data_IF_829764886298
#
_entry.id   IF_829764886298
#
_cell.length_a   1.000
_cell.length_b   1.000
_cell.length_c   1.000
_cell.angle_alpha   90.00
_cell.angle_beta   90.00
_cell.angle_gamma   90.00
#
_symmetry.space_group_name_H-M   'P 1'
#
loop_
_entity.id
_entity.type
_entity.pdbx_description
1 polymer ?
#
# COMPACT_ATOMS: atom_id res chain seq x y z
N UNK A 1 -11.44 5.44 -76.85
CA UNK A 1 -11.98 6.69 -78.14
C UNK A 1 -11.40 7.70 -77.53
N UNK A 2 -10.49 8.78 -79.12
CA UNK A 2 -11.24 9.67 -79.03
C UNK A 2 -10.51 10.94 -78.26
N UNK A 3 -9.31 11.54 -79.07
CA UNK A 3 -8.64 12.92 -78.58
C UNK A 3 -9.83 13.62 -79.71
N UNK A 4 -9.33 14.50 -79.40
CA UNK A 4 -8.15 15.35 -79.87
C UNK A 4 -8.46 17.16 -79.71
N UNK A 5 -7.05 17.61 -79.77
CA UNK A 5 -6.47 19.01 -80.59
C UNK A 5 -7.09 20.30 -80.04
N UNK A 6 -5.92 20.70 -80.34
CA UNK A 6 -5.18 22.05 -80.92
C UNK A 6 -5.71 23.85 -80.69
N UNK A 7 -4.82 24.45 -80.68
CA UNK A 7 -4.18 25.13 -81.52
C UNK A 7 -3.57 26.52 -80.13
N UNK A 8 -2.19 26.51 -80.60
CA UNK A 8 -1.06 28.01 -81.48
C UNK A 8 -1.97 29.56 -81.16
N UNK A 9 -1.09 30.33 -80.55
CA UNK A 9 -0.32 31.09 -81.36
C UNK A 9 0.23 32.07 -80.25
N UNK A 10 1.67 32.73 -81.71
CA UNK A 10 2.30 33.25 -80.59
C UNK A 10 2.41 34.13 -81.22
N UNK A 11 2.69 36.06 -80.40
CA UNK A 11 2.89 37.06 -80.99
C UNK A 11 4.52 37.61 -80.34
N UNK A 12 5.27 38.10 -81.30
CA UNK A 12 6.18 38.87 -80.64
C UNK A 12 6.14 40.39 -80.51
N UNK A 13 6.94 41.44 -79.93
CA UNK A 13 7.42 42.53 -80.16
C UNK A 13 7.23 42.93 -78.73
N UNK A 14 8.09 43.93 -78.37
CA UNK A 14 9.80 44.72 -78.87
C UNK A 14 9.78 45.55 -77.40
N UNK A 15 11.43 45.55 -77.32
CA UNK A 15 11.98 46.02 -76.49
C UNK A 15 11.89 48.02 -76.33
N UNK A 16 12.05 48.48 -75.22
CA UNK A 16 13.04 49.56 -75.46
C UNK A 16 13.77 49.27 -74.01
N UNK A 17 14.76 50.21 -73.94
CA UNK A 17 16.26 50.16 -73.52
C UNK A 17 15.73 51.27 -72.41
N UNK A 18 15.91 51.19 -71.01
CA UNK A 18 16.12 52.80 -70.23
C UNK A 18 17.12 51.85 -69.27
N UNK A 19 17.90 52.25 -69.03
CA UNK A 19 18.96 53.06 -68.15
C UNK A 19 19.25 52.82 -66.38
N UNK A 20 20.48 52.71 -66.42
CA UNK A 20 20.22 51.59 -65.00
C UNK A 20 20.98 53.09 -64.47
N UNK A 21 19.92 53.72 -63.35
CA UNK A 21 20.49 54.36 -61.60
C UNK A 21 21.01 53.37 -60.92
N UNK A 22 22.39 52.98 -60.73
CA UNK A 22 22.78 52.47 -59.57
C UNK A 22 23.09 53.22 -58.23
N UNK A 23 21.85 52.98 -57.17
CA UNK A 23 21.98 53.22 -56.13
C UNK A 23 22.36 52.51 -55.16
N UNK A 24 23.40 53.02 -54.42
CA UNK A 24 24.27 52.38 -53.28
C UNK A 24 24.18 52.42 -52.18
N UNK A 25 22.86 51.45 -51.78
CA UNK A 25 22.19 51.48 -50.07
C UNK A 25 23.66 51.01 -49.36
N UNK A 26 24.44 51.43 -48.61
CA UNK A 26 25.08 51.24 -47.53
C UNK A 26 24.27 50.39 -46.61
N UNK A 27 24.02 49.50 -46.43
CA UNK A 27 23.41 48.46 -45.06
C UNK A 27 24.46 48.47 -43.61
N UNK A 28 24.27 49.25 -43.34
CA UNK A 28 25.31 49.28 -41.88
C UNK A 28 24.16 47.75 -40.89
N UNK A 29 25.19 47.10 -41.26
CA UNK A 29 24.88 45.82 -40.39
C UNK A 29 25.03 46.04 -38.64
N UNK A 30 23.75 46.00 -38.54
CA UNK A 30 22.97 45.83 -36.90
C UNK A 30 23.84 44.02 -36.30
N UNK A 31 24.58 43.91 -36.12
CA UNK A 31 25.34 42.60 -35.43
C UNK A 31 24.38 42.01 -34.03
N UNK A 32 23.04 41.70 -34.73
CA UNK A 32 22.40 40.97 -33.85
C UNK A 32 22.94 39.39 -32.53
N UNK A 33 23.59 39.60 -32.17
CA UNK A 33 24.02 38.61 -31.06
C UNK A 33 23.14 37.43 -30.69
N UNK A 34 22.68 36.85 -31.97
CA UNK A 34 22.12 35.43 -31.45
C UNK A 34 22.41 34.79 -30.53
N UNK A 35 22.08 35.11 -29.02
CA UNK A 35 22.63 34.36 -28.24
C UNK A 35 22.81 32.58 -29.08
N UNK A 36 23.13 32.19 -28.96
CA UNK A 36 22.77 30.90 -28.60
C UNK A 36 22.48 29.98 -27.69
N UNK A 37 20.70 29.59 -27.29
CA UNK A 37 20.43 29.43 -26.04
C UNK A 37 20.75 27.87 -26.33
N UNK A 38 22.10 27.59 -24.99
CA UNK A 38 22.49 26.04 -24.54
C UNK A 38 21.10 25.02 -24.28
N UNK A 39 21.36 23.98 -24.85
CA UNK A 39 20.27 23.09 -24.87
C UNK A 39 20.31 23.16 -23.11
N UNK A 40 19.02 23.63 -22.80
CA UNK A 40 18.75 23.37 -20.97
C UNK A 40 19.09 22.06 -20.77
N UNK A 41 19.98 21.36 -20.29
CA UNK A 41 19.55 19.82 -19.69
C UNK A 41 18.50 19.84 -19.11
N UNK A 42 17.71 18.92 -18.93
CA UNK A 42 16.74 18.67 -17.85
C UNK A 42 17.32 18.47 -16.38
N UNK A 43 17.54 19.52 -15.06
CA UNK A 43 17.99 18.71 -14.00
C UNK A 43 18.33 17.92 -13.83
N UNK A 44 19.39 17.40 -13.46
CA UNK A 44 19.56 15.65 -13.19
C UNK A 44 18.40 15.63 -12.10
N UNK A 45 17.45 14.22 -12.49
CA UNK A 45 16.36 13.67 -11.83
C UNK A 45 16.88 13.68 -10.32
N UNK A 46 16.08 14.53 -9.65
CA UNK A 46 16.73 14.57 -8.08
C UNK A 46 16.28 13.17 -7.07
N UNK A 47 17.28 12.75 -6.48
CA UNK A 47 17.97 11.79 -5.71
C UNK A 47 16.81 11.56 -4.99
N UNK A 48 15.95 9.91 -5.38
CA UNK A 48 14.91 9.56 -4.52
C UNK A 48 15.23 9.18 -3.27
N UNK A 49 14.97 9.37 -1.92
CA UNK A 49 14.49 8.94 -0.58
C UNK A 49 14.55 7.39 -0.49
N UNK A 50 15.51 6.87 -0.51
CA UNK A 50 15.36 5.25 -0.80
C UNK A 50 14.53 4.70 0.91
N UNK A 51 13.86 4.21 0.64
CA UNK A 51 12.69 3.60 1.70
C UNK A 51 12.53 1.94 1.75
N UNK A 52 12.69 1.52 2.47
CA UNK A 52 12.52 -0.04 2.91
C UNK A 52 11.44 0.03 3.67
N UNK A 53 10.56 -1.21 3.90
CA UNK A 53 8.97 -1.36 4.40
C UNK A 53 9.26 -3.03 4.97
N UNK A 54 8.96 -3.52 5.91
CA UNK A 54 8.91 -4.36 6.49
C UNK A 54 7.90 -5.10 5.93
N UNK A 55 6.47 -4.39 5.57
CA UNK A 55 5.02 -5.12 5.00
C UNK A 55 4.67 -4.67 3.94
N UNK A 56 3.90 -4.67 3.32
CA UNK A 56 3.12 -4.44 2.04
C UNK A 56 2.23 -3.12 2.32
N UNK A 57 1.36 -3.24 3.49
CA UNK A 57 0.46 -1.94 4.41
C UNK A 57 1.61 -0.94 4.26
N UNK A 58 2.59 -0.83 5.09
CA UNK A 58 3.98 0.15 5.19
C UNK A 58 4.40 0.85 3.38
N UNK A 59 4.67 -0.27 3.12
CA UNK A 59 4.75 -0.05 1.60
C UNK A 59 4.64 0.82 0.69
N UNK A 60 3.04 0.94 1.16
CA UNK A 60 1.68 1.38 0.36
C UNK A 60 1.77 2.92 0.94
N UNK A 61 1.95 2.78 2.49
CA UNK A 61 1.53 4.35 3.01
C UNK A 61 3.16 4.99 2.45
N UNK A 62 4.28 4.41 2.58
CA UNK A 62 5.15 5.15 2.32
C UNK A 62 5.05 5.92 0.67
N UNK A 63 4.52 5.44 -0.23
CA UNK A 63 3.97 5.18 -1.26
C UNK A 63 3.15 6.71 -1.61
N UNK A 64 2.40 7.03 -0.92
CA UNK A 64 1.29 7.33 -0.64
C UNK A 64 1.90 9.11 -0.28
N UNK A 65 2.41 8.65 1.55
CA UNK A 65 3.45 10.20 1.42
C UNK A 65 4.84 10.86 0.77
N UNK A 66 4.99 9.68 0.31
CA UNK A 66 6.36 10.19 -0.15
C UNK A 66 6.21 10.32 -2.06
N UNK A 67 4.95 10.23 -2.29
CA UNK A 67 4.91 10.27 -4.31
C UNK A 67 5.92 9.77 -5.09
N UNK A 68 6.33 11.06 -5.88
CA UNK A 68 7.47 11.18 -6.71
C UNK A 68 8.82 11.03 -5.97
N UNK A 69 8.87 11.62 -4.94
CA UNK A 69 9.89 11.41 -3.80
C UNK A 69 11.20 10.52 -3.31
N UNK A 70 10.29 9.35 -3.79
CA UNK A 70 10.62 8.27 -2.90
C UNK A 70 10.70 6.89 -3.59
N UNK A 71 11.73 6.17 -3.66
CA UNK A 71 11.80 5.09 -4.24
C UNK A 71 11.43 3.73 -2.87
N UNK A 72 10.49 2.65 -2.80
CA UNK A 72 10.12 2.17 -1.98
C UNK A 72 10.10 0.73 -2.42
N UNK A 73 10.96 -0.70 -1.63
CA UNK A 73 10.56 -1.19 -1.76
C UNK A 73 10.13 -2.40 -0.21
N UNK A 74 9.56 -2.95 -0.47
CA UNK A 74 9.11 -4.48 0.76
C UNK A 74 9.73 -5.29 0.78
N UNK A 75 10.19 -5.69 1.92
CA UNK A 75 10.92 -6.79 2.46
C UNK A 75 10.49 -8.00 2.59
N UNK A 76 9.02 -8.10 2.86
CA UNK A 76 8.14 -9.51 3.26
C UNK A 76 7.79 -9.74 1.23
N UNK A 77 8.10 -10.83 1.31
CA UNK A 77 7.89 -11.27 -0.35
C UNK A 77 6.55 -11.59 -0.10
N UNK A 78 5.61 -11.56 -1.23
CA UNK A 78 3.51 -12.01 -1.41
C UNK A 78 3.94 -13.24 -0.79
N UNK A 79 2.56 -13.60 0.11
CA UNK A 79 3.01 -15.02 0.67
C UNK A 79 3.74 -15.52 2.10
N UNK A 80 3.91 -14.39 2.29
CA UNK A 80 5.19 -14.73 3.65
C UNK A 80 4.48 -14.22 4.95
N UNK A 81 4.71 -14.72 5.80
CA UNK A 81 4.20 -14.55 7.14
C UNK A 81 5.22 -13.63 7.84
N UNK A 82 5.19 -12.38 8.29
CA UNK A 82 5.88 -11.60 9.16
C UNK A 82 6.57 -12.19 10.48
N UNK A 83 5.54 -13.23 11.32
CA UNK A 83 6.21 -13.81 12.39
C UNK A 83 7.24 -14.49 12.54
N UNK A 84 7.57 -15.15 10.93
CA UNK A 84 7.91 -16.50 11.02
C UNK A 84 8.96 -16.08 9.69
N UNK A 85 9.12 -14.84 9.28
CA UNK A 85 9.84 -14.49 8.12
C UNK A 85 11.71 -14.35 8.40
N UNK A 86 12.48 -15.31 7.84
CA UNK A 86 13.44 -15.18 7.78
C UNK A 86 14.21 -14.44 6.90
N UNK A 87 15.55 -13.39 7.29
CA UNK A 87 16.04 -12.12 6.31
C UNK A 87 16.53 -13.13 5.56
N UNK A 88 16.86 -12.54 3.98
CA UNK A 88 17.62 -12.87 3.25
C UNK A 88 19.03 -12.30 3.10
N UNK A 89 20.19 -12.95 2.60
CA UNK A 89 21.41 -11.78 2.49
C UNK A 89 20.52 -10.22 1.33
N UNK A 90 20.03 -11.09 0.29
CA UNK A 90 19.25 -9.73 -0.71
C UNK A 90 18.40 -8.60 0.46
N UNK A 91 17.59 -9.04 1.11
CA UNK A 91 17.22 -8.39 2.30
C UNK A 91 18.21 -7.52 3.10
N UNK A 92 19.27 -7.70 3.60
CA UNK A 92 20.52 -7.33 4.02
C UNK A 92 20.94 -5.95 3.19
N UNK A 93 21.50 -6.56 2.49
CA UNK A 93 21.61 -5.46 0.56
C UNK A 93 20.74 -4.53 0.84
N UNK A 94 19.63 -4.31 0.43
CA UNK A 94 18.11 -3.50 0.44
C UNK A 94 18.24 -2.62 1.44
N UNK A 95 18.26 -3.10 2.52
CA UNK A 95 18.13 -2.47 4.15
C UNK A 95 19.84 -1.84 3.92
N UNK A 96 21.17 -2.05 3.51
CA UNK A 96 22.47 -0.96 4.03
C UNK A 96 22.51 -0.52 2.77
N UNK A 97 21.36 -0.23 1.57
CA UNK A 97 20.99 0.71 0.78
C UNK A 97 20.01 1.76 1.26
N UNK A 98 19.36 1.57 1.66
CA UNK A 98 18.11 2.53 1.93
C UNK A 98 19.12 3.44 3.05
N UNK A 99 17.63 4.73 3.25
CA UNK A 99 18.10 5.87 4.38
C UNK A 99 17.11 5.57 5.31
N UNK A 100 16.00 5.15 5.27
CA UNK A 100 14.81 4.66 5.92
C UNK A 100 14.04 3.42 5.95
N UNK A 101 14.18 2.70 6.91
CA UNK A 101 13.48 1.38 7.26
C UNK A 101 12.52 1.34 7.80
N UNK A 102 11.28 1.57 7.82
CA UNK A 102 9.91 1.14 8.61
C UNK A 102 9.23 -0.50 9.23
N UNK A 103 9.21 -0.43 9.69
CA UNK A 103 8.40 -1.64 10.37
C UNK A 103 7.30 -1.22 11.31
N UNK A 104 6.45 -2.45 11.62
CA UNK A 104 5.73 -2.57 12.73
C UNK A 104 6.07 -1.56 14.11
N UNK A 105 6.54 -3.02 14.31
CA UNK A 105 7.11 -3.17 15.91
C UNK A 105 6.36 -3.57 16.86
N UNK A 106 6.33 -3.95 18.18
CA UNK A 106 5.48 -4.35 19.08
C UNK A 106 5.47 -6.11 18.89
N UNK A 107 6.94 -6.47 18.73
CA UNK A 107 7.05 -7.91 18.20
C UNK A 107 6.73 -8.51 17.20
N UNK A 108 6.08 -7.79 15.95
CA UNK A 108 5.89 -8.39 14.66
C UNK A 108 6.93 -8.65 13.97
N UNK A 109 8.37 -8.25 14.26
CA UNK A 109 9.02 -8.42 13.28
C UNK A 109 10.47 -8.57 14.02
N UNK A 110 10.58 -9.34 15.23
CA UNK A 110 11.48 -9.51 15.54
C UNK A 110 13.11 -9.61 15.26
N UNK A 111 13.37 -9.88 14.25
CA UNK A 111 14.49 -10.16 13.32
C UNK A 111 14.63 -9.11 12.86
N UNK A 112 14.11 -7.74 12.76
CA UNK A 112 14.53 -6.39 12.11
C UNK A 112 15.46 -5.85 12.72
N UNK A 113 15.80 -5.64 14.11
CA UNK A 113 17.09 -4.98 14.29
C UNK A 113 18.26 -6.06 14.42
N UNK A 114 18.27 -7.20 14.27
CA UNK A 114 19.64 -7.57 13.72
C UNK A 114 19.91 -7.60 12.60
N UNK A 115 18.75 -7.43 11.46
CA UNK A 115 19.07 -7.20 9.84
C UNK A 115 19.67 -5.81 9.98
N UNK A 116 18.64 -5.08 10.47
CA UNK A 116 19.58 -3.63 10.51
C UNK A 116 21.00 -3.32 11.02
N UNK A 117 21.43 -3.77 11.52
CA UNK A 117 22.64 -3.93 12.69
C UNK A 117 23.65 -5.08 11.61
N UNK A 118 22.99 -5.74 11.02
CA UNK A 118 23.86 -6.83 10.44
C UNK A 118 23.91 -6.23 9.26
N UNK A 119 23.52 -5.47 8.30
CA UNK A 119 23.46 -4.25 6.92
C UNK A 119 24.77 -3.64 6.86
N UNK A 120 24.99 -3.06 8.22
CA UNK A 120 26.32 -2.43 8.45
C UNK A 120 26.33 -1.00 8.22
N UNK A 121 25.65 -0.35 7.53
CA UNK A 121 25.93 0.99 6.63
C UNK A 121 25.52 1.92 7.63
N UNK A 122 25.32 1.92 8.47
CA UNK A 122 25.21 2.90 9.69
C UNK A 122 24.30 4.07 9.13
N UNK A 123 23.89 4.17 8.02
CA UNK A 123 23.52 5.19 7.29
C UNK A 123 21.70 5.01 7.35
N UNK A 124 21.15 3.83 7.34
CA UNK A 124 19.89 3.88 7.72
C UNK A 124 19.24 4.31 8.86
N UNK A 125 17.98 4.22 9.07
CA UNK A 125 17.54 4.67 10.31
C UNK A 125 15.77 3.79 10.19
N UNK A 126 16.39 3.01 11.28
CA UNK A 126 15.25 1.90 12.00
C UNK A 126 14.10 3.15 12.53
N UNK A 127 12.61 3.04 12.24
CA UNK A 127 11.57 3.60 12.65
C UNK A 127 11.02 2.99 12.56
N UNK A 128 10.45 2.43 13.88
CA UNK A 128 8.66 1.10 14.35
C UNK A 128 8.36 2.00 14.42
N UNK A 129 6.82 1.85 13.93
CA UNK A 129 5.62 2.72 13.57
C UNK A 129 4.69 2.90 14.44
N UNK A 130 4.74 1.35 15.11
CA UNK A 130 3.64 1.08 16.17
C UNK A 130 4.35 2.43 17.49
N UNK A 131 5.52 2.31 18.06
CA UNK A 131 5.96 3.04 19.16
C UNK A 131 5.52 4.56 19.29
N UNK A 132 4.72 4.95 18.10
CA UNK A 132 4.67 6.19 17.93
C UNK A 132 3.01 6.37 18.67
N UNK A 133 2.19 5.09 18.96
CA UNK A 133 0.82 4.84 18.95
C UNK A 133 0.51 5.00 20.86
N UNK A 134 -0.28 5.73 21.20
CA UNK A 134 -0.81 5.73 22.91
C UNK A 134 -0.97 4.61 23.28
N UNK A 135 -0.43 4.27 24.45
CA UNK A 135 -0.24 2.55 24.85
C UNK A 135 -1.76 2.51 24.90
N UNK A 136 -2.42 2.87 26.02
CA UNK A 136 -3.82 2.52 25.88
C UNK A 136 -4.72 2.41 25.13
N UNK A 137 -4.35 2.30 23.83
CA UNK A 137 -4.73 2.28 22.87
C UNK A 137 -4.39 0.54 22.19
N UNK A 138 -3.07 0.07 22.93
CA UNK A 138 -2.63 -1.30 22.60
C UNK A 138 -3.74 -2.40 23.24
N UNK A 139 -3.49 -2.91 22.11
CA UNK A 139 -3.74 -4.70 22.79
C UNK A 139 -2.56 -5.50 23.49
N UNK A 140 -2.67 -5.78 24.10
CA UNK A 140 -1.49 -7.12 25.20
C UNK A 140 -0.97 -7.47 24.09
N UNK A 141 0.24 -7.87 23.66
CA UNK A 141 0.67 -8.75 22.85
C UNK A 141 0.39 -9.01 21.57
N UNK A 142 0.12 -7.77 20.79
CA UNK A 142 -1.02 -7.98 19.77
C UNK A 142 -0.46 -6.86 18.84
N UNK A 143 0.41 -7.02 18.04
CA UNK A 143 1.07 -5.99 17.37
C UNK A 143 0.14 -5.52 15.45
N UNK A 144 -0.77 -6.22 15.14
CA UNK A 144 -1.52 -6.13 14.21
C UNK A 144 -2.42 -4.72 14.14
N UNK A 145 -1.49 -3.82 14.61
CA UNK A 145 -1.92 -2.43 14.72
C UNK A 145 -2.61 -1.29 13.43
N UNK A 146 -1.71 -2.04 12.15
CA UNK A 146 -2.27 -1.25 11.04
C UNK A 146 -3.51 -1.96 10.07
N UNK A 147 -4.35 -3.30 11.13
CA UNK A 147 -5.84 -3.02 10.71
C UNK A 147 -6.91 -2.10 11.41
N UNK A 148 -5.86 -1.19 12.57
CA UNK A 148 -7.30 -0.19 12.37
C UNK A 148 -6.91 1.47 11.77
N UNK A 149 -7.62 1.83 11.03
CA UNK A 149 -6.85 2.90 9.98
C UNK A 149 -7.14 4.05 11.01
N UNK A 150 -7.53 3.72 12.52
CA UNK A 150 -7.60 5.08 13.07
C UNK A 150 -6.26 4.83 13.72
N UNK A 151 -5.48 3.74 13.83
CA UNK A 151 -4.16 3.80 14.35
C UNK A 151 -3.35 3.95 13.23
N UNK A 152 -3.77 3.23 11.62
CA UNK A 152 -2.63 3.67 10.97
C UNK A 152 -2.63 5.16 10.69
N UNK A 153 -3.72 5.88 10.72
CA UNK A 153 -3.46 7.40 10.74
C UNK A 153 -2.59 7.68 11.29
N UNK A 154 -2.17 7.27 12.97
CA UNK A 154 -1.05 8.04 13.92
C UNK A 154 0.31 7.51 13.19
N UNK A 155 0.45 6.49 12.83
CA UNK A 155 1.54 5.70 12.02
C UNK A 155 2.02 6.18 10.63
N UNK A 156 0.77 6.76 9.89
CA UNK A 156 1.51 7.41 8.57
C UNK A 156 2.16 8.94 8.89
N UNK A 157 1.48 9.89 10.10
CA UNK A 157 1.63 11.09 10.20
C UNK A 157 3.53 11.06 11.19
N UNK A 158 3.89 9.79 11.94
CA UNK A 158 4.70 9.48 12.46
C UNK A 158 5.67 9.18 11.14
N UNK A 159 5.10 8.52 9.91
CA UNK A 159 6.13 8.37 8.86
C UNK A 159 6.29 9.66 7.95
N UNK A 160 6.02 10.40 7.97
CA UNK A 160 5.94 11.61 7.35
C UNK A 160 6.89 12.05 8.04
N UNK A 161 6.80 12.41 9.48
CA UNK A 161 7.49 13.42 9.96
C UNK A 161 9.20 12.52 9.76
N UNK A 162 9.15 11.42 9.79
CA UNK A 162 10.37 10.66 9.69
C UNK A 162 11.25 10.86 8.36
N UNK A 163 10.08 11.23 7.23
CA UNK A 163 10.66 10.73 5.51
C UNK A 163 10.82 12.93 5.94
N UNK A 164 10.48 13.81 6.08
CA UNK A 164 11.09 15.14 6.06
C UNK A 164 12.04 15.37 6.87
N UNK A 165 12.29 14.41 7.67
CA UNK A 165 13.59 14.48 8.85
C UNK A 165 14.71 13.86 7.83
N UNK A 166 14.71 12.82 7.14
CA UNK A 166 15.57 12.16 6.51
C UNK A 166 16.09 13.23 4.91
N UNK A 167 14.55 13.79 4.37
CA UNK A 167 15.20 14.63 3.39
C UNK A 167 14.37 15.94 3.58
N UNK A 168 15.17 16.86 4.22
CA UNK A 168 14.60 18.31 4.66
C UNK A 168 13.96 19.19 3.30
N UNK A 169 14.58 18.92 2.05
CA UNK A 169 14.16 19.63 0.76
C UNK A 169 12.51 19.25 0.38
N UNK A 170 12.23 17.76 0.93
CA UNK A 170 10.32 17.91 0.33
C UNK A 170 10.04 17.91 2.10
N UNK A 171 10.40 18.13 2.86
CA UNK A 171 9.54 17.91 4.34
C UNK A 171 7.86 18.42 4.37
N UNK A 172 7.96 19.70 3.66
CA UNK A 172 6.80 20.53 3.78
C UNK A 172 5.64 19.53 2.69
N UNK A 173 5.80 19.15 1.53
CA UNK A 173 5.07 17.78 1.09
C UNK A 173 4.68 16.68 1.70
N UNK A 174 6.09 15.91 2.28
CA UNK A 174 5.81 14.70 3.57
C UNK A 174 4.51 15.28 4.56
N UNK A 175 4.98 16.14 4.93
CA UNK A 175 4.10 16.43 6.33
C UNK A 175 2.39 16.66 5.48
N UNK A 176 2.36 17.52 4.73
CA UNK A 176 1.20 17.53 3.82
C UNK A 176 0.01 16.63 3.17
N UNK A 177 0.83 15.43 2.49
CA UNK A 177 0.73 14.28 2.34
C UNK A 177 0.37 13.11 3.07
N UNK A 178 0.87 13.22 4.42
CA UNK A 178 0.70 12.46 5.12
C UNK A 178 -0.39 12.30 6.24
N UNK A 179 -0.93 13.93 6.33
CA UNK A 179 -1.97 14.79 7.37
C UNK A 179 -3.28 14.33 5.82
N UNK A 180 -3.14 14.69 4.82
CA UNK A 180 -4.20 14.51 4.02
C UNK A 180 -4.73 12.49 3.99
N UNK A 181 -3.46 12.12 4.03
CA UNK A 181 -3.49 10.37 3.74
C UNK A 181 -4.33 10.31 5.23
N UNK A 182 -3.82 10.51 6.25
CA UNK A 182 -4.34 10.34 7.93
C UNK A 182 -5.56 10.72 7.74
N UNK A 183 -5.94 11.55 7.63
CA UNK A 183 -7.27 12.28 7.56
C UNK A 183 -8.33 11.28 6.61
N UNK A 184 -8.25 10.66 5.28
CA UNK A 184 -8.94 9.41 4.70
C UNK A 184 -8.82 8.58 5.84
N UNK A 185 -7.85 8.11 6.31
CA UNK A 185 -7.69 7.18 6.96
C UNK A 185 -8.84 7.07 8.01
N UNK A 186 -8.77 7.89 8.91
CA UNK A 186 -10.04 8.48 10.31
C UNK A 186 -11.26 8.48 9.46
N UNK A 187 -11.24 8.67 8.11
CA UNK A 187 -12.98 8.42 7.35
C UNK A 187 -13.20 6.94 7.09
N UNK A 188 -11.82 6.55 6.79
CA UNK A 188 -12.01 4.95 6.30
C UNK A 188 -12.69 4.11 7.60
N UNK A 189 -11.67 4.00 8.78
CA UNK A 189 -12.26 3.98 10.07
C UNK A 189 -13.89 4.36 10.60
N UNK A 190 -14.50 5.39 10.13
CA UNK A 190 -15.87 5.88 10.37
C UNK A 190 -16.63 4.57 9.57
N UNK A 191 -16.02 4.48 8.29
CA UNK A 191 -16.93 4.23 7.20
C UNK A 191 -17.18 2.52 7.29
N UNK A 192 -15.72 2.33 8.36
CA UNK A 192 -15.56 0.66 8.78
C UNK A 192 -17.12 0.54 9.97
N UNK A 193 -17.00 1.14 10.83
CA UNK A 193 -17.72 0.86 11.85
C UNK A 193 -19.20 1.18 11.54
N UNK A 194 -19.93 2.23 10.59
CA UNK A 194 -20.94 2.42 9.96
C UNK A 194 -21.14 1.22 9.15
N UNK A 195 -20.46 -0.03 8.54
CA UNK A 195 -20.66 -0.64 7.75
C UNK A 195 -21.28 -1.73 8.05
N UNK A 196 -20.74 -1.77 9.19
CA UNK A 196 -20.51 -3.57 10.13
C UNK A 196 -21.35 -2.84 11.48
N UNK A 197 -22.10 -1.66 11.66
CA UNK A 197 -23.00 -1.57 13.00
C UNK A 197 -24.34 -2.25 12.97
N UNK A 198 -25.06 -2.72 11.62
CA UNK A 198 -25.62 -3.74 11.62
C UNK A 198 -25.65 -5.18 11.72
N UNK A 199 -24.31 -5.58 11.95
CA UNK A 199 -24.63 -7.07 12.02
C UNK A 199 -25.20 -7.67 12.70
N UNK A 200 -25.68 -8.92 12.37
CA UNK A 200 -26.50 -9.89 13.70
C UNK A 200 -25.83 -10.85 14.25
N UNK A 201 -24.59 -10.97 13.87
CA UNK A 201 -23.49 -11.87 14.59
C UNK A 201 -22.37 -11.16 14.82
N UNK A 202 -22.18 -10.57 16.22
CA UNK A 202 -21.10 -10.31 16.31
C UNK A 202 -19.54 -10.83 17.12
N UNK A 203 -19.43 -12.04 17.01
CA UNK A 203 -18.74 -13.14 17.19
C UNK A 203 -17.98 -13.58 16.21
N UNK A 204 -16.58 -13.64 16.45
CA UNK A 204 -15.79 -14.30 15.40
C UNK A 204 -14.84 -15.57 15.80
N UNK A 205 -14.78 -16.64 14.85
CA UNK A 205 -13.45 -17.15 15.12
C UNK A 205 -12.97 -17.05 13.70
N UNK A 206 -11.01 -16.58 14.17
CA UNK A 206 -10.25 -16.25 13.14
C UNK A 206 -9.14 -17.56 12.89
N UNK A 207 -8.29 -17.73 12.39
CA UNK A 207 -7.37 -18.76 11.73
C UNK A 207 -6.46 -18.46 13.13
N UNK A 208 -5.68 -17.09 12.65
CA UNK A 208 -5.31 -16.66 13.42
C UNK A 208 -5.63 -15.09 14.35
N UNK A 209 -4.87 -14.84 15.65
CA UNK A 209 -5.92 -13.46 15.95
C UNK A 209 -5.33 -11.60 15.00
N UNK A 210 -4.87 -11.86 14.33
CA UNK A 210 -4.38 -10.93 13.36
C UNK A 210 -5.75 -9.88 13.42
N UNK A 211 -7.09 -9.70 13.29
CA UNK A 211 -8.38 -8.93 13.02
C UNK A 211 -8.71 -8.07 14.44
N UNK A 212 -8.49 -8.97 15.58
CA UNK A 212 -8.75 -8.20 16.60
C UNK A 212 -8.79 -6.51 17.10
N UNK A 213 -7.81 -5.67 16.19
CA UNK A 213 -8.03 -4.35 16.23
C UNK A 213 -9.06 -3.63 15.27
N UNK A 214 -9.75 -4.52 14.16
CA UNK A 214 -10.49 -4.31 13.23
C UNK A 214 -11.82 -4.42 14.12
N UNK A 215 -11.68 -5.91 14.87
CA UNK A 215 -12.79 -6.43 15.24
C UNK A 215 -13.71 -5.14 16.61
N UNK A 216 -12.39 -5.00 17.49
CA UNK A 216 -12.66 -3.85 18.76
C UNK A 216 -12.98 -2.79 17.67
N UNK A 217 -12.71 -2.69 16.64
CA UNK A 217 -13.31 -1.27 16.29
C UNK A 217 -14.54 -1.25 15.95
N UNK A 218 -15.45 -2.40 15.47
CA UNK A 218 -16.43 -2.73 14.77
C UNK A 218 -17.70 -3.16 15.65
N UNK A 219 -17.17 -3.10 17.08
CA UNK A 219 -17.85 -3.96 18.29
C UNK A 219 -17.88 -5.23 17.48
N UNK A 220 -17.01 -5.90 16.88
CA UNK A 220 -17.22 -7.29 17.09
C UNK A 220 -15.90 -8.08 18.09
N UNK A 221 -16.16 -9.39 18.94
CA UNK A 221 -15.75 -10.05 19.91
C UNK A 221 -15.45 -10.78 18.72
N UNK A 222 -13.77 -11.16 19.71
CA UNK A 222 -13.10 -12.41 19.12
C UNK A 222 -12.98 -13.49 19.94
N UNK A 223 -13.95 -14.45 19.85
CA UNK A 223 -14.59 -15.88 20.97
C UNK A 223 -13.23 -16.70 20.74
N UNK A 224 -12.09 -16.81 19.93
CA UNK A 224 -11.46 -17.96 19.42
C UNK A 224 -11.18 -17.44 18.49
N UNK A 225 -9.27 -18.59 18.59
CA UNK A 225 -8.79 -18.68 17.12
C UNK A 225 -8.14 -20.28 16.76
N UNK A 226 -7.77 -20.13 16.08
CA UNK A 226 -7.71 -21.75 15.67
C UNK A 226 -5.90 -21.86 16.03
N UNK A 227 -5.13 -21.14 15.31
CA UNK A 227 -3.60 -20.84 16.28
C UNK A 227 -3.74 -19.62 17.52
N UNK A 228 -3.08 -20.77 18.67
CA UNK A 228 -2.76 -20.03 20.09
C UNK A 228 -1.58 -19.30 20.14
N UNK A 229 -0.68 -19.30 18.95
CA UNK A 229 0.03 -18.42 18.41
C UNK A 229 0.92 -18.79 16.99
N UNK A 230 0.65 -17.21 16.20
CA UNK A 230 1.56 -17.50 15.04
C UNK A 230 2.33 -18.65 14.45
N UNK A 231 2.09 -19.25 14.05
CA UNK A 231 2.95 -20.13 12.89
C UNK A 231 3.26 -21.61 13.75
N UNK A 232 2.19 -21.57 14.83
CA UNK A 232 2.32 -23.00 15.75
C UNK A 232 1.37 -24.34 15.42
N UNK A 233 1.05 -25.28 15.51
CA UNK A 233 0.50 -26.34 14.91
C UNK A 233 -0.78 -26.41 16.39
N UNK A 234 -2.11 -26.51 16.40
CA UNK A 234 -3.14 -25.98 17.12
C UNK A 234 -2.79 -27.91 18.17
N UNK A 235 -3.35 -27.51 19.07
CA UNK A 235 -3.32 -29.05 20.21
C UNK A 235 -4.91 -29.65 19.48
N UNK A 236 -4.85 -30.68 19.61
CA UNK A 236 -6.40 -31.61 19.13
C UNK A 236 -7.72 -31.24 20.09
N UNK A 237 -7.32 -31.01 22.08
CA UNK A 237 -7.58 -30.47 22.82
C UNK A 237 -8.35 -29.02 22.71
N UNK A 238 -7.25 -28.14 22.03
CA UNK A 238 -7.59 -27.10 22.14
C UNK A 238 -8.52 -26.63 20.49
N UNK A 239 -8.27 -27.25 19.63
CA UNK A 239 -9.63 -27.49 18.20
C UNK A 239 -10.72 -27.87 19.05
N UNK A 240 -10.47 -29.43 19.77
CA UNK A 240 -11.99 -30.00 20.26
C UNK A 240 -12.69 -28.54 21.24
N UNK A 241 -11.83 -27.60 21.95
CA UNK A 241 -12.27 -26.93 22.76
C UNK A 241 -13.24 -25.46 22.04
N UNK A 242 -12.70 -25.47 21.07
CA UNK A 242 -12.80 -24.61 19.85
C UNK A 242 -14.32 -24.67 19.48
N UNK A 243 -14.30 -26.12 19.03
CA UNK A 243 -15.76 -26.64 18.50
C UNK A 243 -16.66 -26.97 19.54
N UNK A 244 -16.65 -26.73 21.22
CA UNK A 244 -17.58 -26.97 21.71
C UNK A 244 -18.21 -25.37 21.73
N UNK A 245 -16.75 -24.46 22.06
CA UNK A 245 -17.54 -22.97 21.64
C UNK A 245 -18.03 -22.08 20.86
N UNK A 246 -17.60 -23.06 19.68
CA UNK A 246 -18.85 -22.58 17.97
C UNK A 246 -19.98 -23.04 18.20
N UNK A 247 -20.11 -24.47 18.25
CA UNK A 247 -21.79 -24.99 19.23
C UNK A 247 -22.40 -24.00 19.75
N UNK A 248 -21.77 -23.62 21.25
CA UNK A 248 -22.54 -23.23 22.46
C UNK A 248 -22.80 -21.69 21.69
N UNK A 249 -22.00 -20.95 20.96
CA UNK A 249 -22.64 -19.73 20.95
C UNK A 249 -23.15 -19.48 18.99
N UNK A 250 -23.63 -20.69 18.18
CA UNK A 250 -24.07 -20.70 17.10
C UNK A 250 -23.45 -20.31 15.98
N UNK A 251 -21.96 -20.37 16.15
CA UNK A 251 -21.29 -19.77 15.10
C UNK A 251 -20.77 -20.80 14.08
N UNK A 252 -20.97 -19.97 12.81
CA UNK A 252 -20.79 -20.92 11.34
C UNK A 252 -19.83 -20.42 10.25
N UNK A 253 -19.19 -18.92 11.03
CA UNK A 253 -17.93 -18.79 9.80
C UNK A 253 -17.01 -19.16 11.14
N UNK A 254 -15.73 -18.91 9.94
CA UNK A 254 -14.50 -19.29 10.78
C UNK A 254 -13.82 -18.13 9.30
N UNK A 255 -13.38 -16.94 10.25
CA UNK A 255 -11.95 -16.27 9.13
C UNK A 255 -10.92 -16.70 9.09
N UNK A 256 -10.00 -17.00 7.77
CA UNK A 256 -8.95 -17.60 7.21
C UNK A 256 -8.05 -16.73 6.23
N UNK A 257 -6.76 -16.60 6.26
CA UNK A 257 -5.77 -15.58 6.04
C UNK A 257 -5.55 -16.73 5.24
N UNK A 258 -5.36 -15.92 3.69
CA UNK A 258 -4.62 -16.41 2.21
C UNK A 258 -3.56 -16.88 2.43
N UNK A 259 -2.64 -16.88 3.68
CA UNK A 259 -0.94 -17.14 4.02
C UNK A 259 -0.80 -18.60 4.69
N UNK A 260 -1.52 -18.96 5.35
CA UNK A 260 -2.16 -19.77 6.18
C UNK A 260 -2.67 -21.16 5.69
N UNK A 261 -2.03 -21.85 6.36
CA UNK A 261 -2.27 -23.36 6.03
C UNK A 261 -3.82 -23.88 6.40
N UNK A 262 -5.04 -23.60 5.82
CA UNK A 262 -6.62 -23.87 6.24
C UNK A 262 -6.83 -25.13 6.64
N UNK A 263 -6.11 -26.31 6.76
CA UNK A 263 -6.29 -27.80 7.26
C UNK A 263 -6.86 -27.54 8.75
N UNK A 264 -6.42 -27.16 9.84
CA UNK A 264 -6.99 -27.13 11.05
C UNK A 264 -8.38 -26.49 11.17
N UNK A 265 -8.57 -25.58 10.54
CA UNK A 265 -10.08 -24.42 10.02
C UNK A 265 -11.04 -25.52 9.71
N UNK A 266 -10.47 -26.31 8.51
CA UNK A 266 -10.96 -27.21 7.88
C UNK A 266 -11.63 -27.95 8.51
N UNK A 267 -11.18 -28.72 9.66
CA UNK A 267 -11.49 -29.70 10.10
C UNK A 267 -12.80 -29.12 11.37
N UNK A 268 -12.06 -28.27 11.86
CA UNK A 268 -13.21 -27.23 13.05
C UNK A 268 -14.71 -27.42 12.54
N UNK A 269 -14.36 -26.65 11.01
CA UNK A 269 -15.49 -26.53 10.40
C UNK A 269 -16.49 -27.24 9.90
N UNK A 270 -16.18 -28.92 9.77
CA UNK A 270 -16.78 -29.57 9.19
C UNK A 270 -17.39 -29.75 10.52
N UNK A 271 -16.91 -30.32 11.71
CA UNK A 271 -17.52 -30.26 12.98
C UNK A 271 -18.59 -29.62 13.35
N UNK A 272 -18.57 -28.32 13.10
CA UNK A 272 -19.93 -27.29 13.32
C UNK A 272 -20.64 -27.19 12.53
N UNK A 273 -20.40 -27.66 11.31
CA UNK A 273 -21.17 -27.11 9.97
C UNK A 273 -20.58 -25.66 9.53
N UNK A 274 -19.86 -25.05 9.99
CA UNK A 274 -19.06 -23.50 9.21
C UNK A 274 -18.76 -23.62 8.13
N UNK A 275 -18.48 -22.50 7.38
CA UNK A 275 -17.88 -22.20 6.40
C UNK A 275 -16.74 -21.45 6.46
N UNK A 276 -15.53 -21.05 6.02
CA UNK A 276 -14.34 -20.83 5.70
C UNK A 276 -14.71 -19.28 4.92
N UNK A 277 -13.63 -18.16 5.32
CA UNK A 277 -14.19 -16.71 4.55
C UNK A 277 -12.32 -16.38 4.96
N UNK A 278 -12.33 -15.87 3.52
CA UNK A 278 -10.66 -15.55 3.46
C UNK A 278 -10.57 -14.01 3.80
N UNK A 279 -9.58 -13.45 4.87
CA UNK A 279 -9.53 -12.18 5.27
C UNK A 279 -8.22 -12.24 4.71
N UNK A 280 -7.47 -10.53 4.12
CA UNK A 280 -6.22 -10.68 4.24
C UNK A 280 -6.00 -9.23 5.31
N UNK A 281 -4.78 -9.37 5.91
CA UNK A 281 -4.22 -8.72 7.01
C UNK A 281 -2.68 -7.44 6.17
N UNK A 282 -2.24 -8.67 4.93
CA UNK A 282 -1.25 -7.77 4.24
C UNK A 282 -1.57 -7.20 3.28
N UNK A 283 -2.61 -7.68 2.18
CA UNK A 283 -2.71 -6.78 0.90
C UNK A 283 -1.95 -7.75 0.46
N UNK A 284 -2.46 -7.87 -1.20
CA UNK A 284 -1.42 -7.83 -2.54
C UNK A 284 -1.81 -7.02 -3.65
N UNK A 285 -0.23 -6.61 -4.01
CA UNK A 285 -0.38 -5.61 -5.12
C UNK A 285 -0.70 -6.33 -6.84
N UNK A 286 -0.72 -6.95 -6.36
CA UNK A 286 -1.14 -8.46 -7.98
C UNK A 286 -2.77 -8.14 -8.22
N UNK A 287 -3.22 -8.21 -6.73
CA UNK A 287 -5.28 -8.25 -6.71
C UNK A 287 -5.60 -6.75 -6.81
N UNK A 288 -6.35 -6.19 -7.23
CA UNK A 288 -6.84 -4.84 -7.51
C UNK A 288 -7.46 -4.74 -6.35
N UNK A 289 -8.39 -5.40 -5.84
CA UNK A 289 -9.40 -5.53 -4.27
C UNK A 289 -8.57 -4.91 -3.49
N UNK A 290 -7.16 -5.53 -3.09
CA UNK A 290 -6.78 -5.39 -2.11
C UNK A 290 -5.11 -4.65 -2.40
N UNK A 291 -4.91 -3.87 -3.63
CA UNK A 291 -3.68 -3.31 -4.13
C UNK A 291 -3.64 -1.68 -3.57
N UNK A 292 -4.37 -1.69 -2.45
CA UNK A 292 -4.14 -0.76 -1.57
C UNK A 292 -4.47 -1.10 -0.28
N UNK A 293 -3.79 0.13 0.39
CA UNK A 293 -3.99 -0.14 1.95
C UNK A 293 -5.70 0.23 2.47
N UNK A 294 -6.28 0.87 1.61
CA UNK A 294 -7.84 1.40 1.81
C UNK A 294 -8.69 0.32 0.94
N UNK A 295 -8.12 -0.62 -0.15
CA UNK A 295 -9.17 -1.52 -0.55
C UNK A 295 -9.06 -2.52 0.22
N UNK A 296 -7.35 -2.82 0.85
CA UNK A 296 -7.20 -3.99 1.72
C UNK A 296 -8.09 -4.36 2.80
N UNK A 297 -8.39 -3.03 3.45
CA UNK A 297 -9.26 -2.50 4.62
C UNK A 297 -11.13 -2.53 4.10
N UNK A 298 -11.34 -2.23 2.98
CA UNK A 298 -12.69 -1.86 2.42
C UNK A 298 -13.10 -3.34 2.11
N UNK A 299 -11.99 -4.19 1.56
CA UNK A 299 -12.03 -5.87 1.25
C UNK A 299 -12.28 -6.49 2.60
N UNK A 300 -11.91 -6.69 3.22
CA UNK A 300 -12.13 -7.27 4.53
C UNK A 300 -13.66 -6.81 5.09
N UNK A 301 -13.82 -5.50 5.15
CA UNK A 301 -14.82 -4.71 5.84
C UNK A 301 -15.98 -5.67 5.13
N UNK A 302 -16.13 -5.66 3.48
CA UNK A 302 -16.73 -5.98 2.90
C UNK A 302 -17.45 -7.91 3.25
N UNK A 303 -16.21 -8.49 3.26
CA UNK A 303 -16.09 -9.81 3.89
C UNK A 303 -16.84 -10.59 4.96
N UNK A 304 -16.40 -9.61 6.07
CA UNK A 304 -16.80 -9.48 7.33
C UNK A 304 -18.61 -9.61 7.23
N UNK A 305 -19.21 -8.47 6.46
CA UNK A 305 -20.29 -7.64 6.58
C UNK A 305 -21.02 -8.77 5.71
N UNK A 306 -20.73 -8.94 4.22
CA UNK A 306 -21.31 -10.84 3.90
C UNK A 306 -21.41 -11.87 4.96
N UNK A 307 -20.66 -11.94 5.54
CA UNK A 307 -20.19 -13.16 6.73
C UNK A 307 -21.07 -13.18 8.17
N UNK A 308 -20.82 -11.99 8.32
CA UNK A 308 -21.93 -12.19 9.77
C UNK A 308 -22.89 -11.08 9.85
N UNK A 309 -23.59 -10.90 8.47
CA UNK A 309 -24.81 -9.85 8.23
C UNK A 309 -26.01 -10.86 8.14
N UNK A 310 -26.95 -10.59 8.82
CA UNK A 310 -28.17 -11.48 8.47
C UNK A 310 -28.34 -12.66 7.06
N UNK A 311 -28.24 -13.36 7.84
CA UNK A 311 -28.69 -14.83 6.88
C UNK A 311 -29.69 -14.00 5.19
N UNK A 312 -29.22 -13.96 4.14
CA UNK A 312 -29.70 -13.94 3.60
C UNK A 312 -30.88 -14.94 3.05
N UNK A 313 -32.07 -15.36 3.17
CA UNK A 313 -33.31 -16.70 3.08
C UNK A 313 -33.36 -17.61 2.11
N UNK A 314 -31.62 -17.68 1.47
CA UNK A 314 -31.68 -18.36 0.64
C UNK A 314 -30.26 -20.01 0.89
N UNK A 315 -30.29 -19.65 2.66
CA UNK A 315 -30.07 -21.45 3.12
C UNK A 315 -30.97 -21.93 3.99
N UNK A 316 -32.28 -21.42 3.62
CA UNK A 316 -33.34 -22.14 3.65
C UNK A 316 -34.18 -23.34 2.75
N UNK A 317 -33.16 -23.74 2.30
CA UNK A 317 -33.95 -24.65 0.74
C UNK A 317 -33.01 -25.80 0.76
#
# INVERSE_FOLDING_TARGET
MCSPHVGRAAHRRSHPRQVVCVLVILMVGAGGCAQRQQPQHPPPAAKQLRVVATIYPLADWARQVGGEYVNVATLLRPGSNPHTYEPSPQDGLLVAQCQLLFSVGLGLEDWIDELAIAAGSGSQRLVKLGEALPKEKLLAGDPHVWLDPDLAAIMVEKMGTAMGEADPAHAAEYASRASGYAASLRALASKCAERLAGLAVRKAVVHHAAFRYLFRRCGIELVGAIEESPGKEPSSAHLAALVDVMRREGLKVIFVEPRTSAKPAEVVAREVGARLVVLDDLGDPADPKRATYTSLIEYNVERIAQALGSASAEDSR
#
